data_IF_294312880821
#
_entry.id   IF_294312880821
#
_cell.length_a   1.000
_cell.length_b   1.000
_cell.length_c   1.000
_cell.angle_alpha   90.00
_cell.angle_beta   90.00
_cell.angle_gamma   90.00
#
_symmetry.space_group_name_H-M   'P 1'
#
loop_
_entity.id
_entity.type
_entity.pdbx_description
1 polymer ?
#
# COMPACT_ATOMS: atom_id res chain seq x y z
N UNK A 1 21.36 21.03 -7.62
CA UNK A 1 21.79 20.02 -6.84
C UNK A 1 22.93 19.63 -7.72
N UNK A 2 24.22 18.83 -7.05
CA UNK A 2 25.30 18.70 -7.19
C UNK A 2 25.58 17.32 -7.60
N UNK A 3 25.65 16.54 -9.00
CA UNK A 3 25.41 15.09 -8.76
C UNK A 3 26.05 14.29 -8.04
N UNK A 4 27.56 14.98 -7.75
CA UNK A 4 28.10 13.80 -7.43
C UNK A 4 27.40 12.96 -5.36
N UNK A 5 26.38 14.65 -5.45
CA UNK A 5 25.31 13.93 -4.06
C UNK A 5 25.01 12.97 -4.39
N UNK A 6 23.70 13.26 -5.05
CA UNK A 6 22.74 12.39 -5.49
C UNK A 6 23.34 10.79 -5.85
N UNK A 7 24.82 10.79 -6.32
CA UNK A 7 25.19 9.35 -6.74
C UNK A 7 25.74 8.73 -5.34
N UNK A 8 26.44 9.62 -4.38
CA UNK A 8 26.50 9.52 -3.13
C UNK A 8 25.21 8.72 -2.68
N UNK A 9 24.19 9.49 -2.37
CA UNK A 9 22.78 9.34 -1.87
C UNK A 9 22.22 7.69 -2.52
N UNK A 10 22.61 7.50 -3.54
CA UNK A 10 22.10 6.20 -4.02
C UNK A 10 22.68 5.10 -3.85
N UNK A 11 24.57 4.99 -3.60
CA UNK A 11 25.30 4.24 -2.96
C UNK A 11 24.50 3.70 -1.45
N UNK A 12 24.46 5.09 -1.06
CA UNK A 12 24.44 4.91 1.04
C UNK A 12 22.27 3.89 1.26
N UNK A 13 21.48 4.54 -0.16
CA UNK A 13 20.34 4.23 -0.02
C UNK A 13 20.05 2.95 0.21
N UNK A 14 19.30 2.34 1.15
CA UNK A 14 18.64 1.15 1.16
C UNK A 14 17.40 0.63 2.06
N UNK A 15 16.62 -0.15 1.46
CA UNK A 15 14.76 -0.12 2.03
C UNK A 15 14.86 -0.24 3.16
N UNK A 16 15.74 -0.83 3.88
CA UNK A 16 15.82 -1.16 5.19
C UNK A 16 15.86 -0.09 6.25
N UNK A 17 16.15 1.29 5.10
CA UNK A 17 16.75 2.50 6.08
C UNK A 17 15.72 3.48 5.36
N UNK A 18 14.44 3.52 5.94
CA UNK A 18 13.69 4.67 5.45
C UNK A 18 14.09 6.17 5.22
N UNK A 19 15.13 6.59 6.58
CA UNK A 19 15.51 7.84 6.16
C UNK A 19 16.61 7.83 5.20
N UNK A 20 17.30 6.93 4.58
CA UNK A 20 18.46 6.75 3.76
C UNK A 20 17.46 7.40 2.50
N UNK A 21 16.36 6.55 2.30
CA UNK A 21 15.50 6.12 1.39
C UNK A 21 14.75 8.00 0.71
N UNK A 22 14.22 7.91 1.96
CA UNK A 22 13.71 9.45 1.89
C UNK A 22 14.51 10.60 1.69
N UNK A 23 15.77 10.40 2.56
CA UNK A 23 16.94 11.69 1.42
C UNK A 23 17.37 11.59 -0.13
N UNK A 24 17.25 10.46 -0.33
CA UNK A 24 17.31 10.27 -1.94
C UNK A 24 16.49 10.68 -2.38
N UNK A 25 14.87 10.26 -2.13
CA UNK A 25 13.92 10.55 -2.77
C UNK A 25 13.79 12.27 -2.84
N UNK A 26 14.31 12.87 -1.90
CA UNK A 26 13.94 14.40 -1.78
C UNK A 26 15.23 14.89 -2.78
N UNK A 27 16.50 14.29 -2.68
CA UNK A 27 17.43 14.35 -3.63
C UNK A 27 16.81 14.56 -5.37
N UNK A 28 16.22 13.96 -5.48
CA UNK A 28 16.09 13.29 -7.21
C UNK A 28 14.79 14.41 -7.23
N UNK A 29 13.47 14.80 -6.15
CA UNK A 29 12.50 15.27 -6.53
C UNK A 29 13.56 16.96 -6.69
N UNK A 30 13.91 17.54 -6.03
CA UNK A 30 15.36 18.41 -6.26
C UNK A 30 15.85 18.91 -7.67
N UNK A 31 16.21 17.46 -7.99
CA UNK A 31 16.77 17.95 -9.54
C UNK A 31 15.75 17.72 -10.65
N UNK A 32 14.37 17.72 -10.00
CA UNK A 32 13.39 17.99 -11.23
C UNK A 32 12.52 16.95 -11.76
N UNK A 33 13.32 15.73 -10.99
CA UNK A 33 12.24 13.93 -11.66
C UNK A 33 10.86 14.27 -11.01
N UNK A 34 10.18 13.55 -11.48
CA UNK A 34 8.97 13.38 -11.52
C UNK A 34 8.48 11.95 -10.47
N UNK A 35 7.30 11.79 -9.41
CA UNK A 35 7.47 10.66 -9.18
C UNK A 35 7.66 9.40 -9.39
N UNK A 36 7.33 9.10 -10.98
CA UNK A 36 7.35 7.86 -11.35
C UNK A 36 8.98 7.25 -11.41
N UNK A 37 9.54 8.61 -11.94
CA UNK A 37 11.16 8.59 -11.88
C UNK A 37 11.90 8.57 -10.96
N UNK A 38 11.20 9.14 -9.46
CA UNK A 38 11.87 8.87 -8.16
C UNK A 38 11.57 7.87 -7.87
N UNK A 39 10.36 7.05 -8.10
CA UNK A 39 10.31 5.92 -7.82
C UNK A 39 11.34 5.06 -8.43
N UNK A 40 11.27 4.89 -9.35
CA UNK A 40 12.59 4.35 -10.53
C UNK A 40 13.24 4.28 -10.01
N UNK A 41 14.42 4.92 -9.53
CA UNK A 41 15.91 5.79 -9.34
C UNK A 41 15.82 4.76 -7.68
N UNK A 42 15.08 5.03 -7.01
CA UNK A 42 14.86 4.43 -5.43
C UNK A 42 15.22 3.02 -5.59
N UNK A 43 14.03 2.12 -6.07
CA UNK A 43 13.90 0.62 -6.03
C UNK A 43 14.63 0.18 -7.80
N UNK A 44 15.02 0.80 -8.47
CA UNK A 44 16.25 0.05 -9.87
C UNK A 44 14.77 -0.45 -10.28
N UNK A 45 12.94 -0.14 -10.20
CA UNK A 45 11.92 -0.50 -10.99
C UNK A 45 11.13 0.10 -11.08
N UNK A 46 10.31 0.63 -12.29
CA UNK A 46 9.29 1.03 -12.44
C UNK A 46 8.05 0.80 -11.43
N UNK A 47 6.89 1.02 -11.06
CA UNK A 47 6.00 1.08 -10.50
C UNK A 47 4.59 1.03 -10.97
N UNK A 48 3.61 0.31 -10.73
CA UNK A 48 2.51 0.10 -12.02
C UNK A 48 1.64 1.51 -10.97
N UNK A 49 0.87 1.97 -12.35
CA UNK A 49 0.31 3.39 -11.95
C UNK A 49 -0.59 3.31 -11.27
N UNK A 50 -1.37 2.51 -10.73
CA UNK A 50 -2.18 2.41 -9.29
C UNK A 50 -1.69 2.90 -8.65
N UNK A 51 -0.39 2.71 -8.06
CA UNK A 51 0.87 3.38 -6.81
C UNK A 51 0.44 5.12 -6.79
N UNK A 52 0.69 5.37 -8.21
CA UNK A 52 0.96 7.12 -8.71
C UNK A 52 -1.20 7.50 -8.55
N UNK A 53 -2.01 6.96 -8.72
CA UNK A 53 -2.97 6.89 -8.65
C UNK A 53 -3.48 7.03 -7.74
N UNK A 54 -3.48 6.26 -6.41
CA UNK A 54 -3.82 5.90 -5.09
C UNK A 54 -2.93 7.14 -4.60
N UNK A 55 -1.81 7.57 -4.51
CA UNK A 55 -0.96 9.04 -4.02
C UNK A 55 -1.98 10.22 -4.43
N UNK A 56 -2.22 10.04 -5.74
CA UNK A 56 -3.21 11.59 -6.14
C UNK A 56 -4.35 11.53 -5.99
N UNK A 57 -4.93 10.83 -5.51
CA UNK A 57 -5.76 10.66 -4.70
C UNK A 57 -5.57 10.88 -2.98
N UNK A 58 -5.09 11.03 -2.23
CA UNK A 58 -4.59 11.27 -1.40
C UNK A 58 -4.91 10.26 -0.14
N UNK A 59 -4.15 9.26 -0.53
CA UNK A 59 -3.68 7.79 0.15
C UNK A 59 -4.33 8.22 1.31
N UNK A 60 -3.65 9.25 2.40
CA UNK A 60 -3.92 8.81 3.78
C UNK A 60 -5.11 9.52 4.14
N UNK A 61 -5.94 9.92 3.03
CA UNK A 61 -7.41 10.43 3.20
C UNK A 61 -8.49 9.50 3.05
N UNK A 62 -8.36 8.13 2.45
CA UNK A 62 -8.53 6.99 1.25
C UNK A 62 -9.11 6.38 2.42
N UNK A 63 -10.47 5.80 2.80
CA UNK A 63 -11.25 5.51 3.48
C UNK A 63 -11.38 4.02 3.42
N UNK A 64 -10.12 3.57 3.05
CA UNK A 64 -10.08 1.90 2.06
C UNK A 64 -9.74 1.08 3.71
N UNK A 65 -10.17 -0.27 3.47
CA UNK A 65 -9.31 -1.18 3.97
C UNK A 65 -8.45 -1.14 4.38
N UNK A 66 -7.21 -1.00 4.54
CA UNK A 66 -6.00 -0.52 4.47
C UNK A 66 -5.08 0.26 5.16
N UNK A 67 -4.37 -0.38 5.83
CA UNK A 67 -3.53 0.58 6.53
C UNK A 67 -1.79 0.29 5.21
N UNK A 68 -1.82 1.66 5.28
CA UNK A 68 -0.74 1.67 3.60
C UNK A 68 0.45 1.67 4.92
N UNK A 69 1.76 1.16 3.91
CA UNK A 69 3.22 1.20 4.70
C UNK A 69 3.69 2.94 3.99
N UNK A 70 4.73 3.09 4.75
CA UNK A 70 5.29 4.30 4.64
C UNK A 70 5.94 4.05 3.53
N UNK A 71 6.65 3.09 2.85
CA UNK A 71 7.69 2.62 1.49
C UNK A 71 6.38 1.60 0.74
N UNK A 72 6.05 2.45 -1.12
CA UNK A 72 6.99 3.23 -1.35
C UNK A 72 6.12 4.38 -1.08
N UNK A 73 4.93 4.61 -0.70
CA UNK A 73 4.19 5.39 -0.59
C UNK A 73 4.55 7.09 -0.79
N UNK A 74 5.36 6.94 1.02
CA UNK A 74 6.08 8.59 1.07
C UNK A 74 6.82 9.11 -0.11
N UNK A 75 7.81 7.88 -0.89
CA UNK A 75 8.52 7.87 -2.15
C UNK A 75 8.18 8.70 -3.25
N UNK A 76 6.91 8.50 -3.30
CA UNK A 76 5.83 9.02 -4.31
C UNK A 76 5.21 10.17 -3.96
N UNK A 77 5.39 10.71 -3.01
CA UNK A 77 5.14 11.95 -2.93
C UNK A 77 5.83 13.20 -3.00
N UNK A 78 5.67 13.66 -3.33
CA UNK A 78 6.80 15.11 -3.46
C UNK A 78 6.55 16.02 -2.36
N UNK A 79 7.96 16.79 -2.02
CA UNK A 79 7.97 17.33 -1.01
C UNK A 79 7.02 19.15 -0.71
N UNK A 80 6.41 19.03 -1.89
CA UNK A 80 5.54 20.59 -2.05
C UNK A 80 4.32 20.02 -1.64
N UNK A 81 4.00 18.63 -1.87
CA UNK A 81 2.89 17.83 -1.00
C UNK A 81 2.80 17.10 0.21
N UNK A 82 3.90 17.36 0.89
CA UNK A 82 3.96 17.37 2.04
C UNK A 82 4.94 15.84 2.52
N UNK A 83 5.89 15.32 1.10
CA UNK A 83 6.35 13.64 1.26
C UNK A 83 8.20 13.84 0.63
N UNK A 84 8.64 12.91 0.93
CA UNK A 84 8.84 11.90 1.84
C UNK A 84 8.64 12.82 3.28
N UNK A 85 7.94 12.26 4.31
CA UNK A 85 7.77 12.58 5.60
C UNK A 85 9.07 12.24 6.70
N UNK A 86 9.27 13.08 7.40
CA UNK A 86 10.34 12.87 8.53
C UNK A 86 9.98 11.87 9.67
N UNK A 87 8.42 12.13 10.08
CA UNK A 87 8.06 11.13 10.92
C UNK A 87 7.13 9.93 10.21
N UNK A 88 7.53 8.50 10.95
CA UNK A 88 7.60 7.59 10.38
C UNK A 88 6.07 6.80 11.01
N UNK A 89 5.10 6.31 10.48
CA UNK A 89 3.72 5.67 10.44
C UNK A 89 4.63 4.32 11.51
N UNK A 90 3.79 3.65 12.65
CA UNK A 90 4.25 2.46 13.28
C UNK A 90 4.43 1.47 12.53
N UNK A 91 3.62 1.70 10.99
CA UNK A 91 3.72 0.15 10.77
C UNK A 91 5.19 -0.32 9.80
N UNK A 92 6.26 0.56 10.34
CA UNK A 92 7.65 0.64 9.79
C UNK A 92 8.15 -1.02 10.07
N UNK A 93 7.35 -1.18 11.69
CA UNK A 93 8.13 -2.31 12.18
C UNK A 93 7.51 -3.67 11.38
N UNK A 94 6.69 -3.90 11.05
CA UNK A 94 5.91 -4.49 9.75
C UNK A 94 6.84 -4.68 8.71
N UNK A 95 7.09 -3.37 7.91
CA UNK A 95 7.85 -3.17 6.84
C UNK A 95 9.61 -3.74 6.80
N UNK A 96 9.95 -3.56 8.03
CA UNK A 96 11.57 -4.55 8.30
C UNK A 96 11.37 -5.48 8.55
N UNK A 97 10.11 -6.10 9.15
CA UNK A 97 10.07 -7.81 9.09
C UNK A 97 9.81 -8.54 7.69
N UNK A 98 8.84 -7.89 6.92
CA UNK A 98 8.99 -8.35 5.88
C UNK A 98 10.26 -8.46 4.61
N UNK A 99 10.85 -7.21 4.91
CA UNK A 99 12.33 -7.07 4.04
C UNK A 99 13.10 -8.12 4.45
N UNK A 100 13.34 -8.09 5.62
CA UNK A 100 14.17 -9.18 6.72
C UNK A 100 13.27 -10.55 6.43
N UNK A 101 12.49 -10.91 6.11
CA UNK A 101 12.05 -11.97 5.48
C UNK A 101 12.22 -12.37 4.07
N UNK A 102 12.32 -11.94 3.43
CA UNK A 102 12.28 -12.11 1.85
C UNK A 102 12.76 -10.29 1.45
N UNK A 103 14.30 -9.87 0.84
CA UNK A 103 14.39 -8.76 0.31
C UNK A 103 13.44 -8.52 -1.10
N UNK A 104 13.34 -9.64 -1.46
CA UNK A 104 12.48 -8.89 -2.62
C UNK A 104 11.04 -8.60 -2.73
N UNK A 105 10.65 -8.57 -1.20
CA UNK A 105 9.48 -7.99 -0.48
C UNK A 105 9.05 -6.64 -1.09
N UNK A 106 8.29 -6.02 -1.33
CA UNK A 106 7.64 -4.71 -1.20
C UNK A 106 6.21 -4.32 -0.52
N UNK A 107 6.27 -4.79 0.75
CA UNK A 107 5.08 -4.24 1.50
C UNK A 107 4.68 -2.68 1.30
N UNK A 108 3.21 -2.92 1.28
CA UNK A 108 2.60 -2.19 0.32
C UNK A 108 1.36 -1.67 1.09
N UNK A 109 0.46 -2.46 2.05
CA UNK A 109 -0.41 -2.37 2.95
C UNK A 109 -1.15 -3.57 3.38
N UNK A 110 -1.26 -3.01 4.59
CA UNK A 110 -2.04 -4.28 5.64
C UNK A 110 -3.26 -3.98 5.84
N UNK A 111 -3.80 -5.28 5.15
CA UNK A 111 -5.28 -5.62 5.72
C UNK A 111 -5.95 -6.10 6.60
N UNK A 112 -6.57 -5.29 7.98
CA UNK A 112 -7.38 -6.13 9.12
C UNK A 112 -8.19 -7.75 8.23
N UNK A 113 -8.10 -8.97 9.54
CA UNK A 113 -8.99 -9.46 9.07
C UNK A 113 -10.27 -9.07 8.80
N UNK A 114 -11.22 -10.08 8.55
CA UNK A 114 -12.93 -9.84 8.51
C UNK A 114 -13.73 -10.17 9.86
N UNK A 115 -12.59 -11.38 9.87
CA UNK A 115 -13.43 -11.81 11.80
C UNK A 115 -12.36 -11.68 12.53
N UNK A 116 -12.93 -12.23 13.88
CA UNK A 116 -11.89 -11.74 14.91
C UNK A 116 -11.29 -13.16 15.19
N UNK A 117 -9.89 -13.36 15.26
CA UNK A 117 -9.44 -14.67 15.28
C UNK A 117 -8.93 -15.14 13.71
N UNK A 118 -8.71 -14.41 12.80
CA UNK A 118 -7.99 -14.78 11.97
C UNK A 118 -6.89 -13.35 12.04
N UNK A 119 -6.10 -13.62 10.95
CA UNK A 119 -4.65 -13.16 10.66
C UNK A 119 -5.05 -11.97 9.48
N UNK A 120 -4.40 -10.68 9.81
CA UNK A 120 -4.05 -9.82 8.89
C UNK A 120 -3.63 -10.35 7.89
N UNK A 121 -3.66 -9.66 6.34
CA UNK A 121 -3.22 -10.28 5.52
C UNK A 121 -2.42 -8.70 4.62
N UNK A 122 -0.74 -8.50 4.87
CA UNK A 122 -0.29 -7.73 4.16
C UNK A 122 0.64 -7.64 2.73
N UNK A 123 -0.55 -6.77 1.96
CA UNK A 123 0.10 -7.00 0.68
C UNK A 123 1.45 -6.63 0.17
N UNK A 124 2.34 -7.08 -0.33
CA UNK A 124 3.52 -6.51 -1.15
C UNK A 124 2.95 -6.94 -2.93
N UNK A 125 4.14 -6.47 -3.17
CA UNK A 125 4.87 -6.54 -4.25
C UNK A 125 6.28 -7.56 -4.41
N UNK A 126 6.63 -8.30 -5.44
CA UNK A 126 8.18 -8.56 -5.57
C UNK A 126 8.68 -7.65 -7.08
N UNK A 127 10.03 -7.12 -6.12
CA UNK A 127 10.93 -6.10 -6.83
C UNK A 127 11.18 -6.85 -8.29
N UNK A 128 11.55 -8.08 -8.49
CA UNK A 128 12.07 -9.44 -9.61
C UNK A 128 10.34 -9.17 -10.68
N UNK A 129 9.14 -9.10 -10.20
CA UNK A 129 7.94 -8.93 -10.55
C UNK A 129 7.93 -7.87 -11.35
N UNK A 130 7.83 -6.74 -10.52
CA UNK A 130 7.85 -5.66 -11.11
C UNK A 130 9.43 -4.90 -12.17
N UNK A 131 10.08 -5.35 -12.10
CA UNK A 131 11.13 -5.61 -13.00
C UNK A 131 10.71 -6.07 -14.14
N UNK A 132 10.03 -7.24 -14.27
CA UNK A 132 9.55 -7.73 -15.26
C UNK A 132 8.62 -7.51 -16.03
N UNK A 133 7.85 -6.01 -15.82
CA UNK A 133 6.58 -5.59 -15.70
C UNK A 133 5.15 -5.83 -15.21
N UNK A 134 5.27 -6.65 -14.18
CA UNK A 134 3.97 -7.50 -14.27
C UNK A 134 3.28 -7.11 -12.25
N UNK A 135 2.38 -6.18 -11.80
CA UNK A 135 2.09 -5.90 -11.06
C UNK A 135 1.55 -7.13 -10.07
N UNK A 136 1.78 -8.26 -10.17
CA UNK A 136 1.16 -9.52 -9.39
C UNK A 136 1.91 -9.02 -7.24
N UNK A 137 0.25 -8.91 -7.02
CA UNK A 137 0.19 -8.90 -5.37
C UNK A 137 0.29 -10.62 -5.22
N UNK A 138 1.56 -10.46 -4.26
CA UNK A 138 1.24 -11.36 -2.90
C UNK A 138 1.13 -11.03 -1.36
N UNK A 139 0.20 -12.06 -1.13
CA UNK A 139 -0.03 -11.48 0.42
C UNK A 139 1.00 -12.41 1.61
N UNK A 140 0.97 -12.10 3.14
CA UNK A 140 1.51 -12.74 4.16
C UNK A 140 0.79 -12.53 5.16
N UNK A 141 0.47 -13.33 6.20
CA UNK A 141 -0.39 -13.49 6.78
C UNK A 141 0.57 -13.17 8.20
N UNK A 142 -0.39 -11.89 8.81
CA UNK A 142 0.51 -11.04 9.86
C UNK A 142 -0.75 -11.15 11.26
N UNK A 143 -0.06 -10.73 12.47
CA UNK A 143 -0.73 -10.66 13.33
C UNK A 143 -1.60 -9.35 13.25
N UNK A 144 -2.99 -9.46 13.92
CA UNK A 144 -3.53 -7.91 13.87
C UNK A 144 -3.01 -6.61 14.26
N UNK A 145 -2.98 -5.73 13.87
CA UNK A 145 -2.25 -4.28 13.74
C UNK A 145 -2.67 -3.57 15.64
N UNK A 146 -1.92 -2.89 16.15
CA UNK A 146 -0.55 -2.61 15.56
C UNK A 146 0.75 -3.66 15.80
N UNK A 147 0.63 -5.07 16.15
CA UNK A 147 1.40 -5.97 16.75
C UNK A 147 2.44 -6.55 14.91
N UNK A 148 3.54 -5.88 15.56
CA UNK A 148 4.55 -5.97 14.45
C UNK A 148 5.01 -8.24 14.41
N UNK A 149 4.03 -9.07 14.57
CA UNK A 149 4.29 -10.33 13.71
C UNK A 149 4.04 -11.64 12.43
N UNK A 150 5.12 -11.52 11.85
CA UNK A 150 4.75 -11.85 10.50
C UNK A 150 4.13 -13.97 10.60
N UNK A 151 3.61 -14.62 9.91
CA UNK A 151 2.16 -15.84 10.37
C UNK A 151 3.41 -16.48 9.19
N UNK A 152 3.57 -17.62 9.14
CA UNK A 152 3.39 -18.65 7.90
C UNK A 152 4.82 -17.97 6.83
N UNK A 153 5.56 -18.44 6.53
CA UNK A 153 6.78 -17.57 6.05
C UNK A 153 7.02 -17.49 4.44
N UNK A 154 5.89 -18.09 3.54
CA UNK A 154 5.97 -18.17 2.26
C UNK A 154 4.77 -17.07 1.37
N UNK A 155 5.16 -16.04 1.13
CA UNK A 155 4.25 -15.27 0.65
C UNK A 155 3.65 -16.47 -1.01
N UNK A 156 2.02 -16.02 -0.59
CA UNK A 156 1.10 -16.41 -1.53
C UNK A 156 0.43 -15.45 -2.73
N UNK A 157 0.67 -15.60 -4.02
CA UNK A 157 -0.16 -14.81 -4.97
C UNK A 157 -1.46 -14.59 -4.66
N UNK A 158 -2.16 -13.40 -4.47
CA UNK A 158 -3.04 -12.83 -4.10
C UNK A 158 -4.07 -11.97 -5.11
N UNK A 159 -3.27 -11.06 -6.11
CA UNK A 159 -3.79 -10.98 -7.48
C UNK A 159 -2.93 -10.61 -8.42
N UNK A 160 -3.58 -9.43 -9.18
CA UNK A 160 -2.30 -9.10 -10.48
C UNK A 160 -2.32 -7.50 -10.67
N UNK A 161 -2.99 -6.88 -9.38
CA UNK A 161 -3.07 -5.33 -9.09
C UNK A 161 -3.34 -5.27 -7.70
N UNK A 162 -2.97 -4.21 -6.92
CA UNK A 162 -3.20 -3.64 -5.72
C UNK A 162 -4.37 -3.53 -5.56
N UNK A 163 -5.38 -2.09 -7.29
CA UNK A 163 -6.96 -2.12 -7.24
C UNK A 163 -7.62 -3.37 -7.07
N UNK A 164 -7.38 -4.27 -7.86
CA UNK A 164 -8.08 -5.77 -7.88
C UNK A 164 -8.29 -6.23 -6.39
N UNK A 165 -7.16 -6.20 -5.96
CA UNK A 165 -7.51 -7.08 -4.19
C UNK A 165 -8.14 -6.04 -3.79
N UNK A 166 -7.58 -4.78 -3.10
CA UNK A 166 -8.45 -3.48 -2.95
C UNK A 166 -9.98 -3.50 -3.31
N UNK A 167 -10.42 -4.08 -4.08
CA UNK A 167 -11.99 -4.14 -4.84
C UNK A 167 -12.16 -5.30 -4.15
N UNK A 168 -12.10 -6.57 -4.47
CA UNK A 168 -12.26 -7.51 -3.90
C UNK A 168 -12.35 -7.55 -2.49
N UNK A 169 -11.68 -7.21 -1.39
CA UNK A 169 -11.66 -6.83 0.33
C UNK A 169 -13.02 -6.16 0.44
N UNK A 170 -13.37 -4.96 -0.42
CA UNK A 170 -14.05 -4.23 -0.07
C UNK A 170 -15.55 -4.98 -0.79
N UNK A 171 -15.62 -5.16 -1.46
CA UNK A 171 -16.75 -6.08 -2.55
C UNK A 171 -16.98 -6.96 -1.26
N UNK A 172 -16.31 -8.15 -0.38
CA UNK A 172 -16.71 -9.05 0.28
C UNK A 172 -17.03 -8.44 1.90
N UNK A 173 -16.75 -7.31 1.93
CA UNK A 173 -16.97 -6.52 3.21
C UNK A 173 -18.38 -5.90 2.81
N UNK A 174 -18.75 -5.16 1.65
CA UNK A 174 -20.14 -4.87 1.30
C UNK A 174 -21.02 -5.76 1.27
N UNK A 175 -20.68 -6.55 1.16
CA UNK A 175 -21.48 -8.10 1.09
C UNK A 175 -21.96 -8.73 2.19
N UNK A 176 -20.97 -8.85 3.40
CA UNK A 176 -20.78 -9.13 4.43
C UNK A 176 -22.09 -8.16 5.29
N UNK A 177 -21.60 -6.87 4.88
CA UNK A 177 -22.74 -6.17 5.64
C UNK A 177 -23.64 -5.91 5.15
N UNK A 178 -24.28 -6.00 4.01
CA UNK A 178 -25.82 -5.67 3.46
C UNK A 178 -26.39 -7.64 3.61
N UNK A 179 -25.60 -8.23 4.22
CA UNK A 179 -26.25 -10.08 4.59
C UNK A 179 -26.31 -9.66 5.44
N UNK A 180 -25.33 -9.20 7.04
CA UNK A 180 -25.77 -9.27 8.64
C UNK A 180 -26.85 -7.71 8.69
N UNK A 181 -26.99 -6.56 8.22
CA UNK A 181 -27.72 -5.60 8.14
C UNK A 181 -29.18 -6.83 8.10
N UNK A 182 -29.62 -7.70 7.25
CA UNK A 182 -30.95 -8.45 7.36
C UNK A 182 -30.69 -9.49 8.15
N UNK A 183 -30.25 -9.85 8.97
CA UNK A 183 -29.81 -10.64 9.87
C UNK A 183 -31.10 -10.82 11.37
N UNK A 184 -31.73 -11.51 11.76
CA UNK A 184 -32.58 -11.32 12.84
C UNK A 184 -31.90 -10.76 14.13
N UNK A 185 -30.68 -11.08 14.07
CA UNK A 185 -29.78 -10.65 15.49
C UNK A 185 -28.98 -9.51 15.29
N UNK A 186 -29.47 -8.66 14.39
CA UNK A 186 -28.69 -7.93 13.81
C UNK A 186 -29.52 -6.43 14.87
N UNK A 187 -29.14 -6.45 16.47
CA UNK A 187 -29.41 -5.55 17.00
C UNK A 187 -28.70 -5.11 18.34
N UNK A 188 -28.87 -3.90 18.34
CA UNK A 188 -28.52 -3.94 19.94
C UNK A 188 -26.47 -3.01 19.78
N UNK A 189 -25.93 -2.44 20.65
CA UNK A 189 -24.70 -2.30 20.47
C UNK A 189 -23.81 -3.11 19.50
N UNK A 190 -23.40 -2.69 18.57
CA UNK A 190 -22.38 -3.05 17.35
C UNK A 190 -23.30 -3.85 16.20
N UNK A 191 -24.75 -3.04 16.28
CA UNK A 191 -25.81 -4.04 14.89
C UNK A 191 -25.06 -2.78 13.64
N UNK A 192 -24.99 -3.68 12.58
CA UNK A 192 -24.65 -2.85 11.35
C UNK A 192 -25.89 -2.44 11.06
N UNK A 193 -25.67 -1.23 10.92
CA UNK A 193 -26.90 0.15 10.34
C UNK A 193 -26.62 0.37 8.42
N UNK A 194 -27.51 1.30 8.20
CA UNK A 194 -27.49 1.13 6.46
C UNK A 194 -26.40 2.48 6.69
N UNK A 195 -25.66 2.92 6.83
CA UNK A 195 -24.68 3.80 6.95
C UNK A 195 -23.43 3.25 6.60
N UNK A 196 -23.08 2.54 7.44
CA UNK A 196 -22.23 1.33 7.35
C UNK A 196 -22.10 0.60 5.63
N UNK A 197 -23.45 0.39 5.80
CA UNK A 197 -23.30 -0.43 4.27
C UNK A 197 -23.54 0.82 2.85
N UNK A 198 -23.45 2.23 3.41
CA UNK A 198 -23.62 2.79 2.35
C UNK A 198 -22.57 3.30 1.82
N UNK A 199 -21.45 3.50 3.20
CA UNK A 199 -19.96 3.44 3.89
C UNK A 199 -19.01 2.75 2.79
N UNK A 200 -19.81 1.12 3.16
CA UNK A 200 -18.94 0.44 2.23
C UNK A 200 -19.07 0.50 0.75
N UNK A 201 -20.04 0.86 0.70
CA UNK A 201 -20.74 1.16 -0.73
C UNK A 201 -19.61 2.21 -1.89
N UNK A 202 -19.60 3.03 -1.12
CA UNK A 202 -19.01 4.45 -1.49
C UNK A 202 -17.44 4.04 -1.51
N UNK A 203 -16.95 3.29 -0.49
CA UNK A 203 -15.22 2.31 -0.67
C UNK A 203 -15.24 1.72 -1.98
N UNK A 204 -16.32 0.40 -2.55
CA UNK A 204 -16.26 -0.19 -3.43
C UNK A 204 -15.80 0.73 -4.59
N UNK A 205 -17.10 1.85 -4.77
CA UNK A 205 -17.39 2.84 -6.24
C UNK A 205 -15.89 3.43 -6.07
N UNK A 206 -14.94 3.76 -5.16
CA UNK A 206 -14.22 4.48 -4.87
C UNK A 206 -12.82 4.03 -5.18
N UNK A 207 -13.02 2.63 -5.38
CA UNK A 207 -11.67 1.61 -5.78
C UNK A 207 -11.87 1.22 -7.34
N UNK A 208 -13.28 1.36 -7.59
CA UNK A 208 -13.61 1.06 -9.19
C UNK A 208 -13.04 2.11 -9.90
N UNK A 209 -13.42 3.78 -9.28
CA UNK A 209 -12.70 4.92 -9.83
C UNK A 209 -11.13 4.76 -9.95
N UNK A 210 -11.02 5.24 -8.71
CA UNK A 210 -9.25 4.65 -9.01
C UNK A 210 -8.70 3.89 -9.98
N UNK A 211 -9.55 2.99 -10.15
CA UNK A 211 -8.43 1.38 -11.31
C UNK A 211 -9.02 1.78 -12.15
N UNK A 212 -10.32 2.47 -12.59
CA UNK A 212 -10.61 3.51 -14.55
C UNK A 212 -9.22 4.90 -14.55
N UNK A 213 -9.17 5.66 -13.38
CA UNK A 213 -7.39 5.90 -13.73
C UNK A 213 -6.51 5.78 -13.76
N UNK A 214 -6.31 4.86 -13.12
CA UNK A 214 -4.88 3.60 -13.39
C UNK A 214 -4.61 2.97 -14.73
N UNK A 215 -5.72 2.52 -15.61
CA UNK A 215 -5.92 2.01 -16.29
C UNK A 215 -5.91 2.79 -17.60
N UNK A 216 -6.55 3.96 -17.76
CA UNK A 216 -6.65 5.12 -18.62
C UNK A 216 -4.92 5.54 -18.58
N UNK A 217 -4.49 6.02 -17.70
CA UNK A 217 -3.01 6.29 -17.80
C UNK A 217 -2.13 5.38 -18.27
N UNK A 218 -2.47 3.79 -18.34
CA UNK A 218 -1.41 3.02 -19.14
C UNK A 218 -1.20 3.12 -20.40
N UNK A 219 -2.32 3.73 -21.40
CA UNK A 219 -2.52 3.63 -22.60
C UNK A 219 -2.16 4.71 -23.69
#
# INVERSE_FOLDING_TARGET
>A
MNPEHVDRLREAASRDDYASMADLARALYETGLDPREVLRVCYGTGFPEEVLTIVDAGLWSLDLLAYFTNQPWQMAVPPDRGGPADDLDPIVDTELLVLALDPDLMPLAQIPAAKAGEDDRILCYRVEELRAGRATVFCLPAAPYPYSELRDTEATRCGDSLLAVLHEVHADELRRLEEELHQPWNRGAGSVDRREVEQAREAVELVRELWRRATAQEG
#
